data_IF_500342371473
#
_entry.id   IF_500342371473
#
_cell.length_a   1.000
_cell.length_b   1.000
_cell.length_c   1.000
_cell.angle_alpha   90.00
_cell.angle_beta   90.00
_cell.angle_gamma   90.00
#
_symmetry.space_group_name_H-M   'P 1'
#
loop_
_entity.id
_entity.type
_entity.pdbx_description
1 polymer ?
#
# COMPACT_ATOMS: atom_id res chain seq x y z
N UNK A 1 10.45 -15.09 -0.20
CA UNK A 1 10.71 -13.90 -0.09
C UNK A 1 9.50 -12.53 0.29
N UNK A 2 9.43 -11.74 0.88
CA UNK A 2 8.33 -10.89 1.30
C UNK A 2 9.15 -9.45 0.26
N UNK A 3 7.86 -8.62 -0.37
CA UNK A 3 8.26 -7.49 -1.14
C UNK A 3 7.56 -6.32 0.19
N UNK A 4 8.69 -5.74 0.69
CA UNK A 4 7.99 -4.50 1.52
C UNK A 4 8.11 -3.36 0.33
N UNK A 5 6.84 -2.55 0.52
CA UNK A 5 6.94 -1.25 -0.05
C UNK A 5 6.37 -0.02 0.69
N UNK A 6 6.86 1.66 0.50
CA UNK A 6 6.39 2.42 0.69
C UNK A 6 6.60 3.83 0.17
N UNK A 7 5.16 4.65 0.23
CA UNK A 7 5.35 5.58 -0.70
C UNK A 7 6.86 6.74 -0.32
N UNK A 8 7.01 7.00 0.86
CA UNK A 8 8.03 7.81 1.27
C UNK A 8 9.03 6.65 1.52
N UNK A 9 10.27 7.15 1.64
CA UNK A 9 11.32 6.59 2.00
C UNK A 9 11.02 6.07 3.39
N UNK A 10 11.06 7.04 4.15
CA UNK A 10 11.00 7.47 5.93
C UNK A 10 9.88 6.07 6.20
N UNK A 11 9.04 5.76 5.69
CA UNK A 11 7.98 4.35 5.91
C UNK A 11 8.50 3.30 5.67
N UNK A 12 9.41 2.66 4.69
CA UNK A 12 9.83 1.97 4.68
C UNK A 12 11.05 1.23 5.19
N UNK A 13 12.07 2.82 5.67
CA UNK A 13 13.08 2.67 6.66
C UNK A 13 13.09 1.76 7.93
N UNK A 14 12.50 1.91 8.50
CA UNK A 14 12.18 0.93 9.49
C UNK A 14 12.58 -0.80 9.22
N UNK A 15 11.84 -1.33 8.19
CA UNK A 15 12.15 -2.21 7.46
C UNK A 15 13.35 -2.26 7.01
N UNK A 16 13.84 -1.51 6.30
CA UNK A 16 15.38 -1.69 6.07
C UNK A 16 16.19 -1.80 7.10
N UNK A 17 16.18 -0.79 8.06
CA UNK A 17 16.90 -0.91 9.12
C UNK A 17 16.85 -2.26 9.90
N UNK A 18 15.80 -2.91 10.29
CA UNK A 18 15.74 -4.13 10.92
C UNK A 18 16.52 -5.40 10.08
N UNK A 19 16.95 -5.19 9.02
CA UNK A 19 17.29 -6.45 7.99
C UNK A 19 18.69 -6.84 8.17
N UNK A 20 19.25 -8.00 8.24
CA UNK A 20 20.32 -8.16 7.90
C UNK A 20 20.79 -7.80 6.33
N UNK A 21 21.47 -7.27 5.82
CA UNK A 21 21.68 -6.81 4.17
C UNK A 21 22.26 -7.93 3.39
N UNK A 22 21.66 -8.26 2.43
CA UNK A 22 22.02 -9.56 1.47
C UNK A 22 22.56 -8.30 0.57
N UNK A 23 22.34 -7.52 0.08
CA UNK A 23 22.17 -7.10 -1.36
C UNK A 23 21.36 -5.52 -1.25
N UNK A 24 22.12 -4.60 -1.76
CA UNK A 24 21.26 -3.24 -2.54
C UNK A 24 21.46 -3.02 -3.46
N UNK A 25 20.62 -2.14 -3.91
CA UNK A 25 20.91 -1.53 -5.37
C UNK A 25 19.83 -0.52 -5.97
N UNK A 26 19.62 -0.90 -7.57
CA UNK A 26 18.80 0.51 -8.08
C UNK A 26 18.13 -0.30 -8.90
N UNK A 27 16.68 0.41 -8.98
CA UNK A 27 15.39 -0.52 -9.80
C UNK A 27 14.71 0.84 -10.02
N UNK A 28 14.69 0.78 -11.47
CA UNK A 28 14.47 2.03 -12.32
C UNK A 28 14.46 4.02 -11.28
N UNK A 29 15.59 3.75 -10.99
CA UNK A 29 16.39 5.23 -10.27
C UNK A 29 15.98 4.90 -8.52
N UNK A 30 15.17 3.96 -8.07
CA UNK A 30 15.07 3.60 -6.95
C UNK A 30 15.82 3.01 -5.96
N UNK A 31 16.26 3.04 -4.71
CA UNK A 31 16.80 2.33 -3.77
C UNK A 31 16.17 1.33 -3.28
N UNK A 32 16.82 -0.11 -3.50
CA UNK A 32 16.37 -0.86 -2.99
C UNK A 32 17.17 -1.48 -1.96
N UNK A 33 16.39 -2.70 -0.69
CA UNK A 33 17.62 -3.29 0.20
C UNK A 33 16.96 -4.33 0.09
N UNK A 34 17.64 -5.72 -0.10
CA UNK A 34 17.37 -7.13 0.45
C UNK A 34 18.34 -7.46 1.91
N UNK A 35 17.64 -8.38 2.32
CA UNK A 35 18.40 -8.76 3.66
C UNK A 35 17.48 -10.16 4.36
N UNK A 36 17.49 -10.23 5.17
CA UNK A 36 17.01 -11.42 6.21
C UNK A 36 16.34 -10.55 7.46
N UNK A 37 15.11 -10.80 7.43
CA UNK A 37 14.44 -10.24 9.26
C UNK A 37 14.08 -11.94 9.88
N UNK A 38 14.44 -11.54 10.86
CA UNK A 38 14.14 -13.43 11.30
C UNK A 38 14.34 -14.56 10.10
N UNK A 39 13.61 -15.45 9.85
CA UNK A 39 13.87 -16.13 9.07
C UNK A 39 13.02 -16.06 7.43
N UNK A 40 12.92 -14.99 7.51
CA UNK A 40 12.53 -14.35 6.19
C UNK A 40 13.29 -13.63 5.58
N UNK A 41 13.44 -13.56 3.79
CA UNK A 41 14.46 -12.96 2.92
C UNK A 41 13.25 -11.84 2.70
N UNK A 42 13.39 -10.10 3.10
CA UNK A 42 12.73 -9.76 2.79
C UNK A 42 13.28 -8.47 1.68
N UNK A 43 12.87 -8.21 0.35
CA UNK A 43 13.15 -6.80 -0.38
C UNK A 43 12.40 -5.78 0.03
N UNK A 44 12.79 -4.38 -0.05
CA UNK A 44 12.16 -3.24 0.44
C UNK A 44 12.91 -2.26 -0.07
N UNK A 45 11.54 -1.14 -0.83
CA UNK A 45 11.90 -0.52 -1.67
C UNK A 45 10.80 1.09 -1.35
N UNK A 46 11.24 1.87 -1.47
CA UNK A 46 10.56 3.10 -1.51
C UNK A 46 10.51 4.44 -1.74
N UNK A 47 10.06 5.72 -1.62
CA UNK A 47 10.06 6.84 -2.85
C UNK A 47 9.51 6.77 -4.02
N UNK A 48 8.62 6.56 -4.40
CA UNK A 48 7.62 6.31 -5.51
C UNK A 48 6.29 7.25 -5.38
N UNK A 49 6.05 7.94 -6.18
CA UNK A 49 4.58 8.83 -6.04
C UNK A 49 3.79 8.31 -7.58
N UNK A 50 2.92 8.42 -6.83
CA UNK A 50 1.57 8.31 -8.29
C UNK A 50 1.49 6.50 -8.57
N UNK A 51 0.23 6.26 -9.11
CA UNK A 51 -0.52 5.12 -9.73
C UNK A 51 0.91 4.85 -10.34
N UNK A 52 1.06 4.94 -11.70
CA UNK A 52 2.26 4.79 -12.94
C UNK A 52 3.50 4.09 -12.07
N UNK A 53 4.25 5.23 -11.21
CA UNK A 53 5.14 4.59 -10.83
C UNK A 53 5.65 3.47 -9.77
N UNK A 54 4.52 3.53 -8.63
CA UNK A 54 4.55 2.50 -7.83
C UNK A 54 3.56 1.19 -8.50
N UNK A 55 3.08 1.13 -9.76
CA UNK A 55 3.04 0.02 -11.12
C UNK A 55 4.41 -0.18 -10.96
N UNK A 56 5.15 0.29 -11.59
CA UNK A 56 6.52 -0.12 -12.39
C UNK A 56 6.94 -0.26 -11.64
N UNK A 57 7.47 0.10 -10.71
CA UNK A 57 8.70 -0.70 -9.51
C UNK A 57 7.71 -1.72 -9.17
N UNK A 58 6.71 -1.84 -8.34
CA UNK A 58 6.17 -2.95 -7.93
C UNK A 58 6.16 -3.98 -9.00
N UNK A 59 5.77 -3.98 -10.56
CA UNK A 59 6.20 -5.10 -11.43
C UNK A 59 7.71 -5.82 -11.47
N UNK A 60 8.56 -4.84 -11.66
CA UNK A 60 10.07 -4.63 -11.94
C UNK A 60 10.29 -5.72 -10.63
N UNK A 61 10.12 -4.73 -8.98
CA UNK A 61 10.26 -5.82 -8.16
C UNK A 61 9.68 -7.18 -7.99
N UNK A 62 8.53 -7.53 -8.56
CA UNK A 62 7.91 -9.28 -8.55
C UNK A 62 8.88 -9.81 -9.74
N UNK A 63 9.38 -9.43 -10.77
CA UNK A 63 10.20 -9.35 -11.91
C UNK A 63 11.36 -10.40 -11.76
N UNK A 64 11.73 -9.54 -10.65
CA UNK A 64 13.22 -9.43 -10.15
C UNK A 64 13.48 -10.87 -9.05
N UNK A 65 12.59 -10.44 -8.20
CA UNK A 65 12.50 -10.99 -7.04
C UNK A 65 11.56 -12.25 -6.53
N UNK A 66 10.56 -12.07 -7.21
CA UNK A 66 9.13 -13.36 -7.70
C UNK A 66 8.85 -13.61 -5.66
N UNK A 67 8.82 -12.44 -5.30
CA UNK A 67 8.05 -12.34 -4.03
C UNK A 67 6.82 -13.20 -3.57
N UNK A 68 6.56 -13.65 -2.50
CA UNK A 68 5.37 -14.55 -2.25
C UNK A 68 3.93 -13.71 -1.55
N UNK A 69 4.97 -12.38 -0.95
CA UNK A 69 3.67 -11.90 -0.72
C UNK A 69 4.22 -10.37 -0.83
N UNK A 70 3.52 -9.09 -0.84
CA UNK A 70 3.63 -7.78 -0.92
C UNK A 70 2.70 -6.76 0.11
N UNK A 71 3.75 -5.95 0.83
CA UNK A 71 2.83 -5.12 1.70
C UNK A 71 3.35 -4.04 1.50
N UNK A 72 2.32 -3.34 0.95
CA UNK A 72 2.42 -1.51 0.82
C UNK A 72 2.11 -1.05 2.76
N UNK A 73 3.29 -0.17 2.98
CA UNK A 73 3.01 0.47 4.71
C UNK A 73 3.26 1.84 4.07
N UNK A 74 1.90 2.91 4.11
CA UNK A 74 2.17 4.13 3.92
C UNK A 74 1.29 5.04 4.82
N UNK A 75 1.48 6.04 5.14
CA UNK A 75 0.37 7.30 5.82
C UNK A 75 -0.69 7.51 4.51
N UNK A 76 -1.73 7.34 5.02
CA UNK A 76 -3.06 7.74 4.34
C UNK A 76 -4.01 8.57 4.88
N UNK A 77 -4.90 9.44 4.13
CA UNK A 77 -5.83 9.86 4.85
C UNK A 77 -6.61 9.53 5.28
N UNK A 78 -7.88 10.07 6.43
CA UNK A 78 -9.09 9.52 6.71
C UNK A 78 -9.56 10.18 6.22
N UNK A 79 -10.86 9.27 5.34
CA UNK A 79 -11.96 9.89 4.61
C UNK A 79 -13.23 9.28 5.43
N UNK A 80 -13.33 8.29 6.04
CA UNK A 80 -14.38 8.24 6.97
C UNK A 80 -14.37 9.07 8.40
N UNK A 81 -15.29 9.19 8.75
CA UNK A 81 -15.42 10.12 10.22
C UNK A 81 -15.27 8.98 11.52
N UNK A 82 -15.16 7.90 11.24
CA UNK A 82 -14.99 6.47 12.32
C UNK A 82 -13.23 6.79 12.30
N UNK A 83 -11.91 7.21 11.28
CA UNK A 83 -10.65 6.79 10.82
C UNK A 83 -10.37 8.18 11.80
N UNK A 84 -9.61 8.34 12.58
CA UNK A 84 -9.21 9.25 13.25
C UNK A 84 -7.15 8.87 13.02
N UNK A 85 -6.77 10.41 13.62
CA UNK A 85 -5.23 10.42 13.45
C UNK A 85 -4.86 9.66 14.16
N UNK A 86 -3.74 8.32 13.78
CA UNK A 86 -2.91 7.31 14.37
C UNK A 86 -3.25 5.79 14.09
N UNK A 87 -4.63 6.18 13.55
CA UNK A 87 -5.05 4.90 13.32
C UNK A 87 -4.70 3.96 12.51
N UNK A 88 -4.56 2.56 12.30
CA UNK A 88 -3.85 1.87 11.19
C UNK A 88 -5.27 1.68 10.93
N UNK A 89 -5.26 1.40 9.60
CA UNK A 89 -6.02 0.78 8.41
C UNK A 89 -5.58 0.15 7.59
N UNK A 90 -6.22 -1.20 7.74
CA UNK A 90 -5.84 -2.25 6.79
C UNK A 90 -6.91 -2.33 5.75
N UNK A 91 -6.28 -2.48 4.23
CA UNK A 91 -6.81 -2.74 3.24
C UNK A 91 -7.29 -4.27 3.21
N UNK A 92 -8.23 -4.01 3.10
CA UNK A 92 -9.25 -5.37 2.56
C UNK A 92 -10.01 -5.62 1.14
N UNK A 93 -10.05 -4.32 0.37
CA UNK A 93 -10.25 -3.65 -1.11
C UNK A 93 -9.74 -2.82 -1.36
N UNK A 94 -9.45 -2.93 -2.42
CA UNK A 94 -9.13 -1.33 -3.07
C UNK A 94 -9.52 -1.09 -4.31
N UNK A 95 -9.24 0.32 -4.36
CA UNK A 95 -10.16 1.14 -5.77
C UNK A 95 -10.01 2.26 -6.37
N UNK A 96 -9.59 2.33 -7.72
CA UNK A 96 -9.39 4.17 -8.08
C UNK A 96 -10.33 4.13 -8.18
N UNK A 97 -9.75 5.42 -7.74
CA UNK A 97 -11.56 6.59 -7.80
C UNK A 97 -11.39 7.79 -8.88
N UNK A 98 -10.53 7.81 -9.32
CA UNK A 98 -10.31 8.52 -10.54
C UNK A 98 -9.90 7.72 -12.01
N UNK A 99 -9.94 6.94 -11.97
CA UNK A 99 -10.09 6.23 -13.38
C UNK A 99 -11.35 5.91 -14.11
N UNK A 100 -11.26 6.10 -14.79
CA UNK A 100 -12.88 6.38 -15.96
C UNK A 100 -12.53 5.33 -16.98
N UNK A 101 -13.64 4.30 -17.29
CA UNK A 101 -13.78 3.20 -18.28
C UNK A 101 -14.59 3.87 -19.26
N UNK A 102 -14.55 4.04 -19.87
CA UNK A 102 -15.22 4.36 -21.23
C UNK A 102 -16.05 3.71 -21.89
N UNK A 103 -15.95 2.29 -21.97
CA UNK A 103 -16.71 1.15 -22.09
C UNK A 103 -17.16 0.57 -21.30
N UNK A 104 -17.35 0.68 -19.87
CA UNK A 104 -18.00 -0.24 -18.75
C UNK A 104 -18.16 1.07 -17.64
N UNK A 105 -19.43 1.07 -16.80
CA UNK A 105 -19.87 1.71 -15.73
C UNK A 105 -18.91 1.33 -14.52
N UNK A 106 -17.52 0.59 -14.91
CA UNK A 106 -17.36 -0.60 -14.30
C UNK A 106 -16.25 -0.15 -12.76
N UNK A 107 -16.77 -0.02 -11.72
CA UNK A 107 -15.72 0.06 -10.81
C UNK A 107 -15.15 -1.18 -10.83
N UNK A 108 -13.48 -1.22 -11.02
CA UNK A 108 -12.51 -2.31 -10.55
C UNK A 108 -12.39 -2.29 -9.00
N UNK A 109 -12.69 -3.42 -8.28
CA UNK A 109 -12.73 -3.13 -7.05
C UNK A 109 -11.52 -4.56 -6.84
N UNK A 110 -10.25 -4.48 -6.68
CA UNK A 110 -9.13 -5.50 -6.04
C UNK A 110 -9.63 -5.87 -4.65
N UNK A 111 -9.53 -6.93 -4.65
CA UNK A 111 -9.62 -7.40 -2.84
C UNK A 111 -8.28 -8.21 -2.61
N UNK A 112 -8.27 -7.90 -1.67
CA UNK A 112 -6.98 -8.39 -0.76
C UNK A 112 -6.71 -9.63 -0.66
N UNK A 113 -5.38 -10.52 -0.35
CA UNK A 113 -5.39 -11.71 -0.25
C UNK A 113 -6.29 -12.52 0.91
N UNK A 114 -7.48 -13.06 0.98
CA UNK A 114 -6.98 -13.87 2.45
C UNK A 114 -6.21 -15.30 2.75
N UNK A 115 -5.12 -14.19 3.52
CA UNK A 115 -3.78 -14.98 3.91
C UNK A 115 -3.69 -15.09 5.09
N UNK A 116 -2.98 -15.86 5.48
CA UNK A 116 -2.55 -16.21 7.31
C UNK A 116 -2.20 -14.92 7.88
N UNK A 117 -1.68 -13.77 6.84
CA UNK A 117 -1.15 -12.74 7.11
C UNK A 117 -2.56 -11.61 7.13
N UNK A 118 -3.63 -11.22 6.35
CA UNK A 118 -4.58 -11.01 6.87
C UNK A 118 -5.21 -11.40 8.24
N UNK A 119 -5.20 -12.44 8.40
CA UNK A 119 -5.82 -13.13 9.59
C UNK A 119 -5.06 -13.02 11.00
N UNK A 120 -3.88 -13.01 10.91
CA UNK A 120 -2.82 -12.22 12.05
C UNK A 120 -3.05 -11.12 12.00
N UNK A 121 -3.11 -10.21 10.63
CA UNK A 121 -3.37 -8.71 11.71
C UNK A 121 -4.54 -8.52 11.99
N UNK A 122 -5.41 -9.47 11.72
CA UNK A 122 -6.85 -8.86 12.48
C UNK A 122 -6.82 -9.32 13.85
N UNK A 123 -6.14 -9.73 14.24
CA UNK A 123 -6.00 -10.64 15.92
C UNK A 123 -4.84 -9.30 16.57
N UNK A 124 -3.61 -8.79 15.82
CA UNK A 124 -2.62 -8.62 16.17
C UNK A 124 -3.17 -6.63 16.27
N UNK A 125 -3.68 -5.99 15.28
CA UNK A 125 -4.57 -4.78 15.32
C UNK A 125 -6.02 -4.84 15.67
N UNK A 126 -6.24 -5.24 16.89
CA UNK A 126 -7.36 -5.17 16.96
C UNK A 126 -8.01 -3.96 17.58
N UNK A 127 -7.68 -2.62 17.28
CA UNK A 127 -7.92 -1.37 17.18
C UNK A 127 -7.90 -1.20 15.76
N UNK A 128 -7.47 -1.78 14.84
CA UNK A 128 -7.32 -1.84 13.69
C UNK A 128 -8.39 -1.20 12.87
N UNK A 129 -8.77 -0.57 12.14
CA UNK A 129 -9.55 -0.88 10.86
C UNK A 129 -9.35 -1.03 9.25
N UNK A 130 -10.78 -2.12 9.41
CA UNK A 130 -10.55 -3.52 7.83
C UNK A 130 -11.44 -2.42 7.07
N UNK A 131 -11.08 -2.35 6.03
CA UNK A 131 -12.05 -1.66 5.04
C UNK A 131 -11.46 -1.66 3.72
N UNK A 132 -11.79 -0.87 2.97
CA UNK A 132 -11.70 -0.37 1.42
C UNK A 132 -10.66 0.88 1.71
N UNK A 133 -9.61 0.50 1.03
CA UNK A 133 -8.58 1.92 0.62
C UNK A 133 -8.89 2.47 -0.82
N UNK A 134 -9.04 3.91 -1.01
CA UNK A 134 -9.02 4.24 -2.38
C UNK A 134 -7.80 4.89 -2.46
N UNK A 135 -7.38 4.59 -4.39
CA UNK A 135 -6.38 5.84 -4.78
C UNK A 135 -6.76 6.74 -5.80
N UNK A 136 -5.71 7.36 -5.99
CA UNK A 136 -5.83 8.18 -6.79
C UNK A 136 -4.29 9.01 -7.29
N UNK A 137 -4.09 10.17 -8.61
CA UNK A 137 -3.03 10.57 -8.81
C UNK A 137 -3.05 12.12 -7.90
N UNK A 138 -4.73 12.57 -7.69
CA UNK A 138 -4.60 13.96 -7.27
C UNK A 138 -4.85 13.50 -5.62
N UNK A 139 -3.83 14.89 -5.19
CA UNK A 139 -3.98 14.92 -3.67
C UNK A 139 -5.43 15.92 -2.85
N UNK A 140 -6.12 14.98 -2.71
CA UNK A 140 -7.29 15.58 -1.78
C UNK A 140 -7.10 16.43 -0.52
N UNK A 141 -7.28 17.77 -0.50
CA UNK A 141 -6.85 19.18 0.18
C UNK A 141 -8.21 19.09 0.53
N UNK A 142 -9.22 19.03 0.03
CA UNK A 142 -10.74 19.40 0.36
C UNK A 142 -11.70 18.70 0.58
N UNK A 143 -12.45 18.86 1.71
CA UNK A 143 -13.67 18.69 2.39
C UNK A 143 -14.99 18.06 1.50
N UNK A 144 -15.05 19.02 0.51
CA UNK A 144 -16.00 18.88 -0.45
C UNK A 144 -15.92 17.36 -1.45
N UNK A 145 -14.52 17.37 -1.87
CA UNK A 145 -13.80 16.72 -2.45
C UNK A 145 -13.72 15.34 -1.85
N UNK A 146 -13.63 15.05 -0.60
CA UNK A 146 -13.10 14.09 0.11
C UNK A 146 -14.55 13.61 0.65
N UNK A 147 -15.86 14.19 0.67
CA UNK A 147 -16.72 13.84 1.18
C UNK A 147 -17.87 13.18 -0.17
N UNK A 148 -17.20 13.51 -1.05
CA UNK A 148 -17.80 13.12 -2.40
C UNK A 148 -16.92 11.85 -2.69
N UNK A 149 -16.02 11.80 -2.76
CA UNK A 149 -14.95 10.33 -2.88
C UNK A 149 -15.25 9.01 -1.55
N UNK A 150 -15.76 9.48 -0.59
CA UNK A 150 -16.11 8.76 0.48
C UNK A 150 -18.10 8.05 0.22
N UNK A 151 -18.66 9.03 -0.08
CA UNK A 151 -20.30 8.85 -0.64
C UNK A 151 -20.00 8.10 -1.58
N UNK A 152 -19.28 8.38 -3.15
CA UNK A 152 -19.34 7.47 -4.15
C UNK A 152 -19.07 6.28 -4.09
N UNK A 153 -17.76 5.85 -3.21
CA UNK A 153 -17.15 4.67 -3.28
C UNK A 153 -17.05 4.01 -1.96
N UNK A 154 -17.18 4.23 -0.74
CA UNK A 154 -17.12 3.50 0.29
C UNK A 154 -15.96 3.05 1.00
N UNK A 155 -14.97 4.47 0.53
CA UNK A 155 -13.66 4.39 1.38
C UNK A 155 -13.42 4.55 2.97
N UNK A 156 -12.32 3.61 3.21
CA UNK A 156 -11.99 4.42 4.59
C UNK A 156 -10.69 5.28 4.48
N UNK A 157 -10.05 5.25 4.05
CA UNK A 157 -8.73 6.05 3.74
C UNK A 157 -8.12 6.36 2.34
N UNK A 158 -7.69 7.22 2.26
CA UNK A 158 -7.08 7.89 0.38
C UNK A 158 -5.64 7.67 1.12
#
# INVERSE_FOLDING_TARGET
MILALGVFLPEVRPVMDSMLVLESGEILGRHYCRGVIGNNEVVACGGFVGKVEASMITQRMIDRFSPRLAVLTSGAAGIDESVEIGDVVVGTEFEEYDTIFPLSEGKMVMKASDSLLMRFLRVYFKAGKFGKILSGDAVVANSSIRDEVHSSYGGLAL
#
